data_IF_265377370516
#
_entry.id   IF_265377370516
#
_cell.length_a   1.000
_cell.length_b   1.000
_cell.length_c   1.000
_cell.angle_alpha   90.00
_cell.angle_beta   90.00
_cell.angle_gamma   90.00
#
_symmetry.space_group_name_H-M   'P 1'
#
loop_
_entity.id
_entity.type
_entity.pdbx_description
1 polymer ?
#
# COMPACT_ATOMS: atom_id res chain seq x y z
N UNK A 1 1.13 3.04 7.05
CA UNK A 1 0.75 3.59 6.16
C UNK A 1 -0.02 2.89 5.43
N UNK A 2 0.09 1.58 5.91
CA UNK A 2 -0.83 0.10 5.70
C UNK A 2 -0.11 -0.20 4.29
N UNK A 3 0.38 0.60 3.23
CA UNK A 3 1.30 0.22 2.18
C UNK A 3 3.07 0.68 2.53
N UNK A 4 3.64 -0.21 1.52
CA UNK A 4 4.69 0.33 1.31
C UNK A 4 5.16 1.57 0.57
N UNK A 5 4.80 1.50 -0.51
CA UNK A 5 4.74 2.77 -1.61
C UNK A 5 4.36 3.71 -1.19
N UNK A 6 3.47 4.33 0.23
CA UNK A 6 3.15 5.34 0.44
C UNK A 6 4.04 5.85 1.84
N UNK A 7 4.46 4.85 1.88
CA UNK A 7 5.83 4.82 2.94
C UNK A 7 6.47 4.90 2.46
N UNK A 8 7.39 4.86 1.29
CA UNK A 8 8.47 5.42 0.54
C UNK A 8 8.27 6.44 0.02
N UNK A 9 7.49 6.43 -0.81
CA UNK A 9 6.79 8.22 -1.37
C UNK A 9 6.86 9.29 -0.24
N UNK A 10 6.31 9.27 0.84
CA UNK A 10 6.76 9.93 2.01
C UNK A 10 7.65 9.97 2.90
N UNK A 11 8.43 8.82 2.24
CA UNK A 11 9.83 9.08 2.81
C UNK A 11 10.86 9.77 2.03
N UNK A 12 10.78 9.62 0.47
CA UNK A 12 11.18 10.60 -0.19
C UNK A 12 10.43 11.82 -0.30
N UNK A 13 9.37 12.31 0.37
CA UNK A 13 9.14 13.71 0.30
C UNK A 13 9.56 14.21 1.68
N UNK A 14 10.18 13.56 2.84
CA UNK A 14 11.03 14.12 3.91
C UNK A 14 9.58 14.15 4.93
N UNK A 15 8.91 13.02 4.84
CA UNK A 15 7.91 13.60 5.95
C UNK A 15 7.82 12.36 6.93
N UNK A 16 9.33 11.45 6.56
CA UNK A 16 9.19 9.97 7.17
C UNK A 16 10.24 9.92 7.51
N UNK A 17 11.27 9.62 8.66
CA UNK A 17 12.68 9.12 8.94
C UNK A 17 12.89 8.01 8.26
N UNK A 18 13.88 8.01 7.93
CA UNK A 18 14.64 6.42 7.38
C UNK A 18 14.01 5.14 8.00
N UNK A 19 14.82 5.28 9.56
CA UNK A 19 14.31 4.22 9.97
C UNK A 19 13.07 3.68 10.28
N UNK A 20 12.16 4.81 10.47
CA UNK A 20 10.57 4.96 10.77
C UNK A 20 9.93 3.85 9.29
N UNK A 21 10.42 4.78 8.00
CA UNK A 21 10.02 4.13 6.92
C UNK A 21 10.23 2.40 6.72
N UNK A 22 11.66 2.23 7.01
CA UNK A 22 11.95 0.61 7.25
C UNK A 22 11.08 -0.47 7.87
N UNK A 23 11.16 0.40 9.77
CA UNK A 23 10.66 -0.47 10.58
C UNK A 23 8.87 -0.91 9.78
N UNK A 24 7.97 0.75 9.21
CA UNK A 24 6.97 0.38 8.67
C UNK A 24 6.74 -0.29 7.48
N UNK A 25 7.93 -0.45 6.73
CA UNK A 25 7.60 -1.46 5.54
C UNK A 25 7.77 -3.02 6.09
N UNK A 26 8.49 -3.12 7.13
CA UNK A 26 8.73 -4.42 7.79
C UNK A 26 7.27 -4.71 8.47
N UNK A 27 6.71 -3.77 8.95
CA UNK A 27 5.54 -4.64 9.72
C UNK A 27 4.31 -4.84 8.85
N UNK A 28 4.08 -3.76 7.60
CA UNK A 28 3.23 -4.19 6.77
C UNK A 28 3.29 -5.23 5.96
N UNK A 29 4.54 -5.82 5.66
CA UNK A 29 4.70 -6.78 5.24
C UNK A 29 4.18 -8.07 5.90
N UNK A 30 4.83 -7.82 7.35
CA UNK A 30 4.92 -8.97 8.08
C UNK A 30 3.22 -9.18 8.53
N UNK A 31 2.49 -8.13 8.52
CA UNK A 31 0.81 -8.19 8.45
C UNK A 31 0.32 -8.63 7.53
N UNK A 32 0.67 -8.58 6.35
CA UNK A 32 0.09 -9.10 5.14
C UNK A 32 0.40 -10.98 4.85
N UNK A 33 1.88 -10.66 5.44
CA UNK A 33 2.11 -12.52 5.50
C UNK A 33 0.97 -13.06 6.61
N UNK A 34 0.84 -12.60 7.61
CA UNK A 34 0.27 -13.06 8.46
C UNK A 34 -1.59 -13.20 8.39
N UNK A 35 -1.85 -11.70 7.77
CA UNK A 35 -2.89 -11.95 7.28
C UNK A 35 -3.63 -13.15 5.67
N UNK A 36 -2.89 -12.68 5.27
CA UNK A 36 -2.74 -14.05 4.39
C UNK A 36 -2.47 -15.61 4.73
N UNK A 37 -2.04 -15.80 5.72
CA UNK A 37 -1.57 -16.93 6.49
C UNK A 37 -3.36 -17.36 7.15
N UNK A 38 -3.72 -16.00 7.92
CA UNK A 38 -5.16 -16.68 8.40
C UNK A 38 -6.40 -17.14 7.67
N UNK A 39 -6.28 -16.19 6.41
CA UNK A 39 -7.05 -16.84 5.28
C UNK A 39 -7.21 -17.88 5.01
N UNK A 40 -5.73 -18.27 4.44
CA UNK A 40 -5.57 -19.83 3.81
C UNK A 40 -5.80 -21.05 5.18
N UNK A 41 -5.52 -20.35 6.46
CA UNK A 41 -5.80 -21.09 7.97
C UNK A 41 -7.65 -21.42 7.72
N UNK A 42 -8.61 -20.52 7.48
CA UNK A 42 -9.68 -20.96 7.62
C UNK A 42 -10.55 -21.73 6.32
N UNK A 43 -9.73 -21.33 5.45
CA UNK A 43 -10.31 -21.99 4.07
C UNK A 43 -9.40 -22.51 2.90
N UNK A 44 -8.39 -22.89 3.45
CA UNK A 44 -6.84 -23.81 2.63
C UNK A 44 -7.72 -24.36 1.68
N UNK A 45 -8.60 -24.83 1.22
CA UNK A 45 -9.04 -25.99 -0.08
C UNK A 45 -9.57 -24.91 -1.24
N UNK A 46 -10.25 -23.97 -0.59
CA UNK A 46 -10.63 -22.95 -1.50
C UNK A 46 -9.72 -21.69 -1.70
N UNK A 47 -9.10 -21.40 -0.87
CA UNK A 47 -7.64 -20.69 -1.17
C UNK A 47 -6.93 -20.78 -1.77
N UNK A 48 -6.18 -22.44 -1.94
CA UNK A 48 -5.49 -22.92 -2.93
C UNK A 48 -6.16 -22.78 -4.24
N UNK A 49 -7.17 -23.52 -4.36
CA UNK A 49 -8.06 -23.55 -5.75
C UNK A 49 -7.93 -22.40 -6.49
N UNK A 50 -8.66 -20.87 -5.86
CA UNK A 50 -8.71 -20.03 -6.48
C UNK A 50 -7.82 -18.86 -6.48
N UNK A 51 -6.18 -19.53 -6.49
CA UNK A 51 -5.19 -18.74 -6.31
C UNK A 51 -5.08 -17.78 -5.60
N UNK A 52 -5.57 -17.98 -4.14
CA UNK A 52 -5.15 -17.31 -3.40
C UNK A 52 -4.58 -16.26 -3.11
N UNK A 53 -5.65 -15.10 -3.88
CA UNK A 53 -5.56 -13.82 -4.09
C UNK A 53 -4.17 -13.23 -4.66
N UNK A 54 -3.11 -14.04 -4.82
CA UNK A 54 -1.70 -13.18 -5.16
C UNK A 54 -2.18 -12.59 -6.74
N UNK A 55 -1.19 -11.55 -6.74
CA UNK A 55 -1.13 -10.29 -7.88
C UNK A 55 -0.42 -11.32 -8.87
N UNK A 56 -0.73 -11.24 -10.01
CA UNK A 56 -0.37 -12.19 -11.18
C UNK A 56 -0.78 -10.98 -12.79
N UNK A 57 -0.04 -10.99 -13.78
CA UNK A 57 -0.50 -10.71 -15.19
C UNK A 57 -1.41 -11.98 -15.52
N UNK A 58 -2.56 -11.06 -16.22
CA UNK A 58 -3.42 -12.03 -16.45
C UNK A 58 -3.17 -12.32 -18.15
N UNK A 59 -3.74 -13.62 -18.42
CA UNK A 59 -3.49 -13.75 -20.01
C UNK A 59 -3.54 -12.67 -20.52
N UNK A 60 -3.02 -13.34 -22.09
CA UNK A 60 -3.19 -11.81 -23.37
C UNK A 60 -2.41 -10.20 -23.09
N UNK A 61 -1.79 -10.30 -21.33
CA UNK A 61 -1.34 -9.09 -21.47
C UNK A 61 0.46 -9.38 -21.18
N UNK A 62 1.16 -8.68 -21.80
CA UNK A 62 2.60 -8.63 -21.49
C UNK A 62 3.09 -7.64 -19.94
N UNK A 63 4.55 -8.51 -20.14
CA UNK A 63 4.71 -7.72 -18.28
C UNK A 63 5.03 -6.34 -18.68
N UNK A 64 5.56 -5.37 -19.24
CA UNK A 64 5.28 -4.36 -19.66
C UNK A 64 3.86 -3.69 -19.18
N UNK A 65 2.85 -3.93 -20.36
CA UNK A 65 1.68 -3.43 -19.84
C UNK A 65 1.50 -3.43 -18.30
N UNK A 66 1.43 -4.32 -17.74
CA UNK A 66 1.15 -4.67 -16.38
C UNK A 66 2.43 -3.87 -15.42
N UNK A 67 3.38 -3.56 -15.78
CA UNK A 67 4.28 -3.07 -15.00
C UNK A 67 3.88 -1.24 -15.20
N UNK A 68 3.66 -1.09 -16.56
CA UNK A 68 2.99 0.49 -16.67
C UNK A 68 1.41 0.71 -15.54
N UNK A 69 0.84 -0.70 -15.42
CA UNK A 69 -0.61 -0.13 -14.83
C UNK A 69 -0.10 -0.27 -13.40
N UNK A 70 0.57 -0.95 -13.05
CA UNK A 70 0.94 -1.01 -11.06
C UNK A 70 1.91 0.45 -11.42
N UNK A 71 2.10 0.59 -12.14
CA UNK A 71 3.09 2.46 -11.88
C UNK A 71 1.97 3.33 -12.06
N UNK A 72 1.03 3.83 -13.11
CA UNK A 72 -0.05 4.58 -13.12
C UNK A 72 -0.80 4.47 -11.83
N UNK A 73 -0.71 3.39 -11.74
CA UNK A 73 -2.18 3.38 -10.05
C UNK A 73 -1.44 3.58 -9.10
N UNK A 74 -0.42 3.22 -8.95
CA UNK A 74 0.56 3.43 -7.42
C UNK A 74 0.63 4.94 -7.63
N UNK A 75 1.36 5.89 -8.68
CA UNK A 75 1.37 7.57 -8.81
C UNK A 75 -0.16 7.74 -8.16
N UNK A 76 -1.16 7.20 -8.96
CA UNK A 76 -2.42 8.04 -8.30
C UNK A 76 -2.89 8.01 -7.15
N UNK A 77 -2.49 6.98 -6.39
CA UNK A 77 -2.71 6.49 -5.07
C UNK A 77 -2.04 7.65 -4.10
N UNK A 78 -0.32 7.49 -4.37
CA UNK A 78 0.87 8.44 -4.05
C UNK A 78 0.66 10.01 -3.99
N UNK A 79 0.10 10.08 -5.53
CA UNK A 79 -0.54 11.65 -5.20
C UNK A 79 -1.37 11.94 -4.49
N UNK A 80 -2.40 10.97 -4.48
CA UNK A 80 -3.80 11.73 -3.74
C UNK A 80 -3.15 11.31 -2.14
N UNK A 81 -2.50 10.67 -1.56
CA UNK A 81 -1.73 10.72 -0.48
C UNK A 81 -1.08 12.26 -0.10
N UNK A 82 -0.33 12.50 -0.79
CA UNK A 82 0.91 13.73 -0.76
C UNK A 82 -0.81 15.10 -0.60
N UNK A 83 -1.60 14.90 -1.81
CA UNK A 83 -2.58 16.21 -1.72
C UNK A 83 -3.84 15.92 -0.48
N UNK A 84 -3.85 14.71 -0.12
CA UNK A 84 -4.88 14.60 1.42
C UNK A 84 -3.85 15.51 2.18
N UNK A 85 -2.34 15.06 2.31
CA UNK A 85 -1.87 15.69 3.62
C UNK A 85 -2.46 17.02 4.14
N UNK A 86 -2.76 17.12 5.18
CA UNK A 86 -2.91 18.18 6.58
C UNK A 86 -1.51 19.16 6.20
N UNK A 87 -1.24 20.41 6.02
CA UNK A 87 0.19 21.08 6.91
C UNK A 87 0.20 21.49 8.02
N UNK A 88 -1.34 21.44 8.76
CA UNK A 88 -1.53 22.38 9.42
C UNK A 88 -1.54 20.90 11.06
N UNK A 89 -1.53 19.73 10.45
CA UNK A 89 -2.05 18.91 11.71
C UNK A 89 -0.53 17.24 11.25
N UNK A 90 -0.37 17.21 12.72
CA UNK A 90 0.60 16.26 12.59
C UNK A 90 -0.21 14.95 13.64
N UNK A 91 0.38 13.77 13.46
CA UNK A 91 0.50 12.57 14.11
C UNK A 91 0.51 12.79 15.66
N UNK A 92 0.25 12.40 16.55
CA UNK A 92 0.36 12.23 18.10
C UNK A 92 1.53 11.96 18.09
N UNK A 93 2.64 12.81 18.25
CA UNK A 93 4.62 12.50 19.05
C UNK A 93 5.11 12.37 18.11
N UNK A 94 4.50 12.75 16.64
CA UNK A 94 5.29 12.64 15.57
C UNK A 94 5.41 13.98 14.62
N UNK A 95 6.26 14.70 13.76
CA UNK A 95 5.88 15.62 12.41
C UNK A 95 5.48 14.52 11.18
N UNK A 96 4.71 13.67 11.41
CA UNK A 96 4.02 12.53 9.96
C UNK A 96 2.52 13.16 10.11
N UNK A 97 2.59 13.86 8.63
CA UNK A 97 0.96 14.32 8.91
C UNK A 97 -0.55 13.63 9.13
N UNK A 98 -1.19 14.08 9.24
CA UNK A 98 -2.75 13.31 9.51
C UNK A 98 -3.17 13.46 7.79
N UNK A 99 -4.20 12.01 7.64
CA UNK A 99 -4.14 12.06 6.02
C UNK A 99 -5.78 12.35 6.02
N UNK A 100 -6.54 12.85 5.32
CA UNK A 100 -7.26 12.77 5.19
C UNK A 100 -8.44 10.87 4.49
N UNK A 101 -8.90 10.00 4.97
CA UNK A 101 -9.01 8.83 4.41
C UNK A 101 -10.17 8.34 3.34
N UNK A 102 -11.16 9.30 3.12
CA UNK A 102 -12.02 8.87 2.51
C UNK A 102 -11.49 9.42 1.13
N UNK A 103 -10.29 10.46 0.40
CA UNK A 103 -9.86 10.79 -0.84
C UNK A 103 -9.32 9.40 -1.16
N UNK A 104 -8.36 8.95 -0.15
CA UNK A 104 -6.91 7.62 -0.16
C UNK A 104 -8.20 6.74 -0.62
N UNK A 105 -9.15 6.38 -0.04
CA UNK A 105 -9.95 5.04 0.02
C UNK A 105 -10.18 5.21 -2.13
N UNK A 106 -10.84 6.46 -2.08
CA UNK A 106 -11.29 6.36 -3.45
C UNK A 106 -10.49 5.86 -4.46
N UNK A 107 -9.00 6.42 -4.21
CA UNK A 107 -8.32 6.57 -4.98
C UNK A 107 -7.92 4.77 -4.98
N UNK A 108 -8.07 4.09 -4.02
CA UNK A 108 -7.71 2.87 -4.03
C UNK A 108 -8.75 2.23 -4.27
N UNK A 109 -10.17 2.15 -4.66
CA UNK A 109 -11.34 2.02 -5.33
C UNK A 109 -11.28 1.69 -6.63
N UNK A 110 -10.86 2.73 -7.28
CA UNK A 110 -10.89 2.86 -9.12
C UNK A 110 -9.65 2.35 -9.61
#
# INVERSE_FOLDING_TARGET
HINPAVTFGLFLGRKVSLVRALLYMIAQCAGAICGAGLAKGFQKSYYNRYGGGVNTVSDGYNKGTALGAEIIGTFVLVYTVFSATDPKRSARDSHVPVLAPLPIGFAVFM
#
